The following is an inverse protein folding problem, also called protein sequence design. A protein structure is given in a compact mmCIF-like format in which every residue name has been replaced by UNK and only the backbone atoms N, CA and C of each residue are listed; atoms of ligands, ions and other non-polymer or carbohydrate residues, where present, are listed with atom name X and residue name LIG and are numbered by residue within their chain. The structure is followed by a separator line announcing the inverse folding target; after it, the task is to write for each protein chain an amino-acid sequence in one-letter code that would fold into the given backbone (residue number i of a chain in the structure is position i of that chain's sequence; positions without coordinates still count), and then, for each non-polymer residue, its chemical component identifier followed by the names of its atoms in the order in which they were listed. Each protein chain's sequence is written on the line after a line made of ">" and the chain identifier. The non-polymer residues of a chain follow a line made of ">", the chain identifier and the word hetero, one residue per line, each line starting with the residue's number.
data_IF_611915706889
#
_entry.id   IF_611915706889
#
_cell.length_a   1.000
_cell.length_b   1.000
_cell.length_c   1.000
_cell.angle_alpha   90.00
_cell.angle_beta   90.00
_cell.angle_gamma   90.00
#
_symmetry.space_group_name_H-M   'P 1'
#
loop_
_entity.id
_entity.type
_entity.pdbx_description
1 polymer ?
#
# COMPACT_ATOMS: atom_id res chain seq x y z
N UNK A 1 -13.90 -5.99 -12.75
CA UNK A 1 -15.09 -7.53 -12.98
C UNK A 1 -16.57 -7.00 -13.41
N UNK A 2 -17.17 -7.92 -13.69
CA UNK A 2 -18.18 -8.22 -14.91
C UNK A 2 -18.04 -8.19 -16.18
N UNK A 3 -19.09 -7.41 -17.04
CA UNK A 3 -19.40 -7.57 -18.57
C UNK A 3 -18.75 -6.58 -19.07
N UNK A 4 -17.52 -6.57 -19.70
CA UNK A 4 -16.79 -5.66 -20.42
C UNK A 4 -16.91 -5.60 -21.69
N UNK A 5 -17.83 -6.33 -22.17
CA UNK A 5 -18.80 -6.19 -23.26
C UNK A 5 -17.48 -5.90 -24.61
N UNK A 6 -16.16 -6.39 -24.43
CA UNK A 6 -15.14 -6.88 -25.37
C UNK A 6 -15.82 -8.44 -26.46
N UNK A 7 -15.30 -7.84 -27.58
CA UNK A 7 -16.03 -8.73 -28.70
C UNK A 7 -14.87 -10.09 -29.28
N UNK A 8 -15.62 -11.32 -29.84
CA UNK A 8 -14.33 -11.99 -30.95
C UNK A 8 -15.39 -11.36 -32.47
N UNK A 9 -13.99 -10.33 -32.86
CA UNK A 9 -14.87 -9.92 -34.19
C UNK A 9 -14.93 -10.98 -35.43
N UNK A 10 -15.27 -11.92 -35.04
CA UNK A 10 -15.53 -13.30 -36.42
C UNK A 10 -16.40 -13.47 -36.64
N UNK A 11 -17.00 -13.83 -38.05
CA UNK A 11 -18.46 -14.17 -38.05
C UNK A 11 -18.76 -15.42 -37.27
N UNK A 12 -20.19 -15.52 -36.77
CA UNK A 12 -20.88 -16.98 -35.84
C UNK A 12 -20.38 -17.83 -36.30
N UNK A 13 -20.70 -18.44 -37.42
CA UNK A 13 -20.22 -19.66 -38.55
C UNK A 13 -18.74 -19.69 -38.38
N UNK A 14 -17.40 -19.18 -38.23
CA UNK A 14 -16.40 -19.42 -37.90
C UNK A 14 -16.23 -19.82 -36.52
N UNK A 15 -16.72 -18.61 -35.52
CA UNK A 15 -16.06 -18.87 -34.31
C UNK A 15 -16.52 -20.25 -33.59
N UNK A 16 -17.76 -20.38 -34.18
CA UNK A 16 -18.47 -21.34 -33.93
C UNK A 16 -17.55 -23.01 -34.03
N UNK A 17 -17.13 -22.59 -35.09
CA UNK A 17 -16.28 -23.65 -36.07
C UNK A 17 -15.37 -24.15 -35.20
N UNK A 18 -14.24 -22.80 -35.16
CA UNK A 18 -13.06 -22.38 -34.26
C UNK A 18 -12.97 -23.68 -32.87
N UNK A 19 -14.70 -23.28 -32.26
CA UNK A 19 -14.83 -23.51 -30.84
C UNK A 19 -15.35 -25.50 -30.63
N UNK A 20 -15.91 -25.93 -32.50
CA UNK A 20 -16.03 -27.19 -32.11
C UNK A 20 -14.43 -28.12 -32.35
N UNK A 21 -13.91 -27.61 -32.90
CA UNK A 21 -12.61 -28.19 -32.99
C UNK A 21 -11.48 -28.21 -32.11
N UNK A 22 -12.32 -27.08 -31.08
CA UNK A 22 -11.17 -27.36 -29.54
C UNK A 22 -10.20 -26.48 -29.69
N UNK A 23 -10.48 -25.22 -30.67
CA UNK A 23 -9.61 -24.36 -30.62
C UNK A 23 -9.60 -23.13 -29.50
N UNK A 24 -9.80 -23.11 -28.68
CA UNK A 24 -10.41 -21.95 -27.60
C UNK A 24 -8.60 -21.02 -27.71
N UNK A 25 -7.84 -22.01 -27.85
CA UNK A 25 -7.10 -21.10 -27.75
C UNK A 25 -6.70 -19.95 -29.07
N UNK A 26 -6.67 -20.74 -30.05
CA UNK A 26 -7.49 -19.68 -31.32
C UNK A 26 -8.29 -18.69 -31.58
N UNK A 27 -9.28 -18.98 -30.95
CA UNK A 27 -10.52 -18.08 -31.04
C UNK A 27 -9.77 -17.12 -29.80
N UNK A 28 -9.04 -17.29 -28.94
CA UNK A 28 -8.72 -16.12 -27.86
C UNK A 28 -7.84 -14.90 -28.82
N UNK A 29 -7.14 -15.43 -29.55
CA UNK A 29 -6.15 -14.76 -30.64
C UNK A 29 -7.46 -13.75 -31.29
N UNK A 30 -8.19 -13.79 -31.06
CA UNK A 30 -8.82 -12.56 -31.71
C UNK A 30 -10.10 -11.99 -30.85
N UNK A 31 -9.78 -12.01 -29.44
CA UNK A 31 -10.28 -11.24 -28.37
C UNK A 31 -9.91 -10.00 -27.99
N UNK A 32 -11.26 -9.36 -28.37
CA UNK A 32 -10.65 -7.57 -28.38
C UNK A 32 -9.51 -7.30 -27.34
N UNK A 33 -10.23 -7.41 -25.77
CA UNK A 33 -9.77 -7.40 -25.04
C UNK A 33 -8.54 -7.89 -24.52
N UNK A 34 -8.28 -9.16 -25.22
CA UNK A 34 -6.68 -9.81 -24.76
C UNK A 34 -5.84 -8.94 -25.81
N UNK A 35 -5.86 -8.59 -27.01
CA UNK A 35 -5.45 -7.88 -28.23
C UNK A 35 -5.19 -6.26 -27.49
N UNK A 36 -6.17 -5.91 -27.10
CA UNK A 36 -5.55 -3.70 -25.79
C UNK A 36 -5.25 -4.18 -25.02
N UNK A 37 -5.23 -5.61 -24.32
CA UNK A 37 -4.10 -5.27 -23.08
C UNK A 37 -2.55 -5.80 -23.67
N UNK A 38 -2.48 -6.56 -24.44
CA UNK A 38 -1.09 -6.98 -25.11
C UNK A 38 -0.91 -5.74 -25.43
N UNK A 39 -1.42 -4.98 -26.00
CA UNK A 39 -0.82 -3.62 -26.70
C UNK A 39 -0.67 -2.40 -25.89
N UNK A 40 -0.98 -2.74 -24.42
CA UNK A 40 -1.21 -1.59 -23.00
C UNK A 40 -1.89 -0.39 -23.53
N UNK A 41 -3.01 -0.44 -24.44
CA UNK A 41 -4.14 0.46 -24.75
C UNK A 41 -4.90 1.16 -23.10
N UNK A 42 -5.35 -0.18 -22.68
CA UNK A 42 -6.65 -0.74 -21.68
C UNK A 42 -5.81 -1.27 -20.55
N UNK A 43 -6.25 -0.90 -19.22
CA UNK A 43 -5.85 -2.06 -17.83
C UNK A 43 -4.50 -1.97 -17.46
N UNK A 44 -4.11 -1.34 -18.32
CA UNK A 44 -2.56 -0.98 -17.65
C UNK A 44 -2.30 -1.39 -16.42
N UNK A 45 -1.21 -2.55 -15.79
CA UNK A 45 -1.24 -2.62 -14.59
C UNK A 45 -2.19 -4.13 -13.79
N UNK A 46 -3.12 -4.34 -14.93
CA UNK A 46 -4.26 -5.30 -14.29
C UNK A 46 -3.44 -6.77 -14.96
N UNK A 47 -3.46 -7.82 -14.22
CA UNK A 47 -3.32 -9.14 -14.80
C UNK A 47 -4.55 -9.61 -15.05
N UNK A 48 -4.87 -10.56 -15.78
CA UNK A 48 -5.53 -11.57 -15.93
C UNK A 48 -5.50 -13.27 -15.80
N UNK A 49 -5.74 -14.08 -15.29
CA UNK A 49 -5.59 -15.33 -15.47
C UNK A 49 -5.71 -16.22 -16.78
N UNK A 50 -5.21 -17.20 -17.11
CA UNK A 50 -6.14 -17.93 -18.32
C UNK A 50 -6.70 -18.42 -18.65
N UNK A 51 -7.64 -17.98 -19.63
CA UNK A 51 -8.83 -18.36 -19.97
C UNK A 51 -9.16 -19.87 -20.36
N UNK A 52 -9.96 -20.78 -19.68
CA UNK A 52 -9.78 -22.03 -20.21
C UNK A 52 -11.18 -22.96 -20.55
N UNK A 53 -12.24 -21.77 -20.13
CA UNK A 53 -13.39 -22.29 -20.20
C UNK A 53 -14.56 -21.68 -21.90
N UNK A 54 -14.97 -22.31 -22.28
CA UNK A 54 -15.91 -21.51 -23.93
C UNK A 54 -16.38 -19.92 -23.42
N UNK A 55 -16.74 -19.31 -24.47
CA UNK A 55 -16.94 -17.74 -24.75
C UNK A 55 -18.37 -17.59 -23.65
N UNK A 56 -18.43 -16.95 -22.92
CA UNK A 56 -19.69 -16.67 -21.84
C UNK A 56 -21.19 -15.84 -22.00
N UNK A 57 -21.05 -15.56 -23.75
CA UNK A 57 -22.14 -14.65 -24.37
C UNK A 57 -21.88 -15.48 -25.39
N UNK A 58 -22.76 -15.27 -26.38
CA UNK A 58 -23.78 -15.27 -25.99
C UNK A 58 -24.76 -16.52 -26.24
N UNK A 59 -25.89 -16.98 -25.35
CA UNK A 59 -26.91 -17.86 -25.46
C UNK A 59 -28.36 -17.95 -25.16
N UNK A 60 -29.00 -19.41 -26.10
CA UNK A 60 -30.49 -18.98 -25.89
C UNK A 60 -30.76 -19.07 -24.50
N UNK A 61 -31.66 -18.72 -24.04
CA UNK A 61 -32.04 -18.52 -22.28
C UNK A 61 -32.80 -20.27 -22.53
N UNK A 62 -32.39 -20.46 -21.13
CA UNK A 62 -32.66 -22.05 -20.61
C UNK A 62 -31.76 -23.24 -21.60
N UNK A 63 -31.27 -22.72 -22.25
CA UNK A 63 -30.02 -23.72 -23.15
C UNK A 63 -28.58 -23.83 -23.10
N UNK A 64 -27.71 -24.30 -23.45
CA UNK A 64 -26.69 -24.23 -23.47
C UNK A 64 -25.89 -24.51 -25.11
N UNK A 65 -27.00 -23.72 -26.12
CA UNK A 65 -26.81 -23.29 -27.26
C UNK A 65 -26.80 -21.71 -27.26
N UNK A 66 -25.12 -21.61 -28.10
CA UNK A 66 -25.15 -20.41 -28.54
C UNK A 66 -26.16 -19.77 -29.30
N UNK A 67 -26.78 -18.54 -29.27
CA UNK A 67 -27.36 -17.31 -30.19
C UNK A 67 -27.93 -17.87 -31.42
N UNK A 68 -29.21 -18.26 -31.47
CA UNK A 68 -29.68 -18.73 -32.87
C UNK A 68 -31.04 -17.72 -33.34
N UNK A 69 -30.83 -16.61 -32.50
CA UNK A 69 -31.56 -15.24 -33.07
C UNK A 69 -31.28 -15.17 -34.61
N UNK A 70 -31.96 -14.10 -35.23
CA UNK A 70 -31.92 -13.24 -36.51
C UNK A 70 -30.48 -12.35 -36.36
N UNK A 71 -29.78 -11.74 -34.96
CA UNK A 71 -28.75 -11.06 -34.99
C UNK A 71 -27.65 -12.04 -34.61
N UNK A 72 -27.76 -13.30 -34.55
CA UNK A 72 -26.67 -14.09 -34.60
C UNK A 72 -24.82 -13.76 -34.24
N UNK A 73 -25.22 -13.65 -32.96
CA UNK A 73 -23.75 -12.58 -32.11
C UNK A 73 -22.81 -13.70 -32.08
N UNK A 74 -22.03 -13.27 -32.36
CA UNK A 74 -20.89 -14.82 -32.11
C UNK A 74 -20.07 -14.52 -31.00
N UNK A 75 -19.77 -15.74 -30.96
CA UNK A 75 -19.33 -16.49 -29.29
C UNK A 75 -18.31 -15.52 -28.91
N UNK A 76 -18.46 -14.70 -27.79
CA UNK A 76 -17.30 -13.74 -26.99
C UNK A 76 -16.99 -13.90 -25.64
N UNK A 77 -15.94 -13.59 -24.93
CA UNK A 77 -15.80 -12.99 -23.41
C UNK A 77 -16.19 -12.06 -23.59
N UNK A 78 -17.37 -11.60 -22.83
CA UNK A 78 -17.94 -10.44 -22.18
C UNK A 78 -17.85 -10.28 -20.61
N UNK A 79 -17.45 -10.86 -20.22
CA UNK A 79 -17.67 -11.51 -18.73
C UNK A 79 -16.17 -11.49 -18.26
N UNK A 80 -15.33 -10.59 -17.34
CA UNK A 80 -14.12 -10.92 -17.44
C UNK A 80 -14.06 -9.91 -15.95
N UNK A 81 -12.78 -11.06 -15.62
CA UNK A 81 -11.91 -11.15 -13.78
C UNK A 81 -10.57 -10.48 -13.83
N UNK A 82 -10.39 -9.17 -13.59
CA UNK A 82 -9.02 -8.74 -13.57
C UNK A 82 -8.53 -8.86 -12.84
N UNK A 83 -7.22 -8.33 -12.14
CA UNK A 83 -6.87 -7.80 -10.93
C UNK A 83 -5.47 -6.91 -11.06
N UNK A 84 -5.27 -5.87 -10.36
CA UNK A 84 -4.37 -5.52 -10.01
C UNK A 84 -3.02 -6.09 -10.01
N UNK A 85 -1.96 -5.57 -10.56
CA UNK A 85 -0.64 -6.22 -10.39
C UNK A 85 0.29 -4.92 -9.26
N UNK A 86 0.15 -5.03 -7.84
CA UNK A 86 0.42 -4.24 -7.14
C UNK A 86 1.92 -3.83 -7.10
N UNK A 87 2.64 -2.73 -7.97
CA UNK A 87 3.91 -2.37 -7.93
C UNK A 87 4.95 -1.87 -6.90
N UNK A 88 3.97 -1.97 -5.82
CA UNK A 88 4.87 -1.74 -4.47
C UNK A 88 5.09 -3.70 -4.15
N UNK A 89 4.69 -4.34 -4.58
CA UNK A 89 4.65 -5.89 -3.91
C UNK A 89 5.60 -6.76 -4.94
N UNK A 90 6.53 -6.05 -6.19
CA UNK A 90 7.22 -6.88 -7.02
C UNK A 90 8.16 -7.57 -6.25
N UNK A 91 8.64 -7.67 -5.09
CA UNK A 91 9.72 -8.54 -4.23
C UNK A 91 8.78 -9.88 -3.53
N UNK A 92 7.21 -9.64 -3.22
CA UNK A 92 6.33 -10.37 -3.23
C UNK A 92 5.23 -11.05 -4.08
N UNK A 93 5.75 -11.55 -4.86
CA UNK A 93 5.18 -11.90 -6.03
C UNK A 93 3.53 -12.35 -6.18
N UNK A 94 3.52 -13.89 -4.88
CA UNK A 94 2.94 -14.17 -4.53
C UNK A 94 2.09 -13.58 -3.37
N UNK A 95 2.00 -12.82 -3.34
CA UNK A 95 0.88 -11.51 -2.65
C UNK A 95 -0.43 -11.89 -2.53
N UNK A 96 -0.67 -12.06 -4.13
CA UNK A 96 -1.74 -12.76 -5.00
C UNK A 96 -1.71 -13.34 -6.26
N UNK A 97 -2.29 -14.88 -5.71
CA UNK A 97 -2.13 -15.78 -6.87
C UNK A 97 -3.93 -16.59 -6.92
N UNK A 98 -3.83 -16.46 -8.41
CA UNK A 98 -5.24 -16.83 -8.76
C UNK A 98 -4.97 -18.34 -8.82
N UNK A 99 -6.20 -18.82 -8.07
CA UNK A 99 -6.14 -20.69 -7.88
C UNK A 99 -7.00 -21.18 -9.01
N UNK A 100 -7.47 -20.37 -9.49
CA UNK A 100 -8.75 -20.96 -10.52
C UNK A 100 -9.57 -19.84 -10.58
N UNK A 101 -9.40 -19.74 -12.58
CA UNK A 101 -10.99 -18.87 -13.44
C UNK A 101 -11.66 -19.46 -14.32
N UNK A 102 -12.98 -19.46 -13.79
CA UNK A 102 -13.79 -20.56 -14.58
C UNK A 102 -15.13 -19.84 -14.62
N UNK A 103 -15.83 -20.59 -15.63
CA UNK A 103 -16.78 -20.27 -15.87
C UNK A 103 -17.81 -21.29 -15.87
N UNK A 104 -18.93 -21.48 -14.92
CA UNK A 104 -20.26 -22.19 -14.73
C UNK A 104 -21.36 -22.27 -16.26
N UNK A 105 -21.18 -23.71 -17.20
CA UNK A 105 -21.69 -23.61 -18.12
C UNK A 105 -23.18 -24.29 -18.01
N UNK A 106 -23.24 -24.73 -17.11
CA UNK A 106 -24.34 -25.83 -16.58
C UNK A 106 -25.85 -24.34 -16.52
N UNK A 107 -25.54 -23.50 -15.98
CA UNK A 107 -26.48 -22.31 -15.55
C UNK A 107 -26.77 -21.59 -16.87
N UNK A 108 -28.09 -21.79 -16.96
CA UNK A 108 -28.55 -21.25 -18.36
C UNK A 108 -29.69 -20.00 -17.74
N UNK A 109 -30.20 -19.87 -17.18
CA UNK A 109 -30.66 -18.24 -16.51
C UNK A 109 -30.95 -17.25 -17.17
N UNK A 110 -29.21 -17.16 -17.98
CA UNK A 110 -29.10 -15.80 -19.01
C UNK A 110 -28.68 -16.40 -19.98
N UNK A 111 -28.77 -15.17 -20.88
CA UNK A 111 -27.80 -15.00 -21.77
C UNK A 111 -26.55 -15.24 -21.92
N UNK A 112 -26.05 -15.22 -20.72
CA UNK A 112 -24.36 -14.68 -20.27
C UNK A 112 -24.28 -16.21 -19.29
N UNK A 113 -23.30 -17.13 -19.29
CA UNK A 113 -22.31 -17.55 -18.43
C UNK A 113 -22.50 -17.06 -17.01
N UNK A 114 -22.20 -17.07 -15.87
CA UNK A 114 -21.50 -17.05 -14.91
C UNK A 114 -19.73 -17.10 -14.57
N UNK A 115 -19.41 -16.37 -14.28
CA UNK A 115 -17.96 -15.90 -14.83
C UNK A 115 -17.11 -16.13 -13.21
N UNK A 116 -16.13 -16.56 -12.50
CA UNK A 116 -15.79 -16.93 -11.40
C UNK A 116 -14.58 -17.45 -11.27
N UNK A 117 -13.75 -16.26 -9.75
CA UNK A 117 -12.24 -16.64 -10.14
C UNK A 117 -11.93 -16.97 -8.58
N UNK A 118 -11.39 -17.58 -7.96
CA UNK A 118 -10.72 -18.17 -6.71
C UNK A 118 -8.70 -16.87 -6.68
N UNK A 119 -8.78 -16.59 -5.35
CA UNK A 119 -7.96 -15.73 -5.30
C UNK A 119 -6.93 -15.97 -3.78
N UNK A 120 -6.20 -16.33 -3.24
CA UNK A 120 -5.19 -16.77 -2.36
C UNK A 120 -4.69 -14.83 -2.33
N UNK A 121 -4.84 -14.44 -1.13
CA UNK A 121 -4.48 -13.04 -0.93
C UNK A 121 -3.37 -13.26 0.61
N UNK A 122 -2.20 -13.02 0.48
CA UNK A 122 -0.94 -12.52 1.88
C UNK A 122 -1.11 -10.98 2.43
N UNK A 123 -2.09 -11.44 3.29
CA UNK A 123 -2.42 -9.90 4.06
C UNK A 123 -1.46 -9.92 5.36
N UNK A 124 -1.04 -8.56 5.57
CA UNK A 124 0.10 -7.84 6.45
C UNK A 124 -0.70 -8.07 7.96
N UNK A 125 -0.42 -9.27 9.09
CA UNK A 125 -1.33 -8.74 9.98
C UNK A 125 -0.25 -8.39 11.12
N UNK A 126 -0.88 -7.62 12.23
CA UNK A 126 -0.01 -7.12 13.00
C UNK A 126 0.14 -7.88 14.07
N UNK A 127 1.20 -8.23 14.51
CA UNK A 127 1.46 -9.21 16.21
C UNK A 127 1.18 -7.81 17.09
N UNK A 128 -0.17 -7.84 17.96
CA UNK A 128 -0.08 -6.76 18.57
C UNK A 128 0.54 -6.58 20.08
N UNK A 129 1.33 -8.01 20.50
CA UNK A 129 2.55 -8.10 21.44
C UNK A 129 3.45 -7.41 20.98
N UNK A 130 4.22 -8.14 19.63
CA UNK A 130 5.35 -6.97 19.22
C UNK A 130 4.91 -5.68 18.95
N UNK A 131 3.99 -4.69 18.38
CA UNK A 131 3.75 -3.53 18.09
C UNK A 131 4.10 -3.24 19.61
N UNK A 132 3.05 -3.67 20.72
CA UNK A 132 3.11 -2.61 21.81
C UNK A 132 4.51 -3.18 22.52
N UNK A 133 5.34 -3.81 22.40
CA UNK A 133 6.87 -4.01 22.44
C UNK A 133 7.93 -3.14 22.46
N UNK A 134 7.32 -2.74 20.53
CA UNK A 134 8.13 -1.84 19.96
C UNK A 134 7.64 -0.62 20.08
N UNK A 135 6.24 -0.02 20.38
CA UNK A 135 6.15 1.59 21.32
C UNK A 135 5.97 1.73 22.45
N UNK A 136 6.53 0.83 23.40
CA UNK A 136 7.32 1.03 24.54
C UNK A 136 8.56 1.44 24.27
N UNK A 137 9.18 0.51 23.74
CA UNK A 137 10.83 1.08 23.35
C UNK A 137 10.72 2.02 22.81
N UNK A 138 10.12 2.31 21.43
CA UNK A 138 10.38 3.62 21.42
C UNK A 138 10.08 4.79 22.20
N UNK A 139 9.14 4.71 22.77
CA UNK A 139 8.81 5.97 24.03
C UNK A 139 9.60 5.91 25.43
N UNK A 140 10.72 4.86 25.23
CA UNK A 140 11.93 4.99 26.44
C UNK A 140 12.74 5.35 25.40
N UNK A 141 13.19 5.39 24.04
CA UNK A 141 14.29 6.46 23.68
C UNK A 141 14.00 7.39 23.71
N UNK A 142 13.02 8.17 23.23
CA UNK A 142 12.24 9.35 23.57
C UNK A 142 12.18 10.00 24.85
N UNK A 143 12.16 9.50 25.72
CA UNK A 143 12.30 9.79 27.15
C UNK A 143 13.76 10.02 27.31
N UNK A 144 14.39 9.05 27.05
CA UNK A 144 15.74 9.23 27.13
C UNK A 144 16.41 10.52 26.77
N UNK A 145 16.07 10.53 25.31
CA UNK A 145 16.25 11.67 24.29
C UNK A 145 16.42 12.76 24.90
N UNK A 146 15.18 12.98 25.54
CA UNK A 146 14.43 14.54 25.99
C UNK A 146 15.09 14.64 27.76
N UNK A 147 15.51 13.59 28.22
CA UNK A 147 16.04 13.82 29.56
C UNK A 147 17.59 14.01 29.23
N UNK A 148 18.32 13.68 28.17
CA UNK A 148 19.58 13.98 27.56
C UNK A 148 19.42 15.16 26.77
N UNK A 149 18.77 15.76 26.74
CA UNK A 149 18.49 17.13 25.71
C UNK A 149 18.39 18.21 27.03
N UNK A 150 18.07 17.64 28.26
CA UNK A 150 17.71 18.86 29.40
C UNK A 150 19.29 19.32 29.91
N UNK A 151 19.58 20.77 29.44
CA UNK A 151 20.96 21.82 30.03
C UNK A 151 21.04 21.36 31.42
N UNK A 152 21.98 20.81 31.99
CA UNK A 152 22.63 21.10 33.30
C UNK A 152 23.52 21.30 33.98
N UNK A 153 23.90 22.56 34.27
CA UNK A 153 24.21 23.40 34.57
C UNK A 153 24.53 23.80 36.29
N UNK A 154 25.81 23.38 36.90
CA UNK A 154 26.47 23.63 37.85
C UNK A 154 27.27 25.07 37.92
N UNK A 155 27.10 25.67 39.52
CA UNK A 155 28.12 26.68 39.64
C UNK A 155 28.92 26.41 41.13
N UNK A 156 30.26 26.61 40.94
CA UNK A 156 30.85 26.18 42.26
C UNK A 156 30.48 26.76 43.38
N UNK A 157 29.76 28.07 43.16
CA UNK A 157 29.62 28.80 44.21
C UNK A 157 28.47 29.63 44.12
N UNK A 158 27.43 29.70 44.78
CA UNK A 158 26.40 30.83 44.91
C UNK A 158 26.59 32.19 45.51
N UNK A 159 28.11 31.99 46.67
CA UNK A 159 28.30 33.37 47.12
C UNK A 159 29.52 34.15 47.03
N UNK A 160 29.73 35.35 46.04
CA UNK A 160 30.78 35.78 46.22
C UNK A 160 31.80 36.52 46.93
N UNK A 161 32.12 36.08 48.17
CA UNK A 161 33.09 37.12 49.40
C UNK A 161 34.42 37.83 49.00
N UNK A 162 33.87 38.99 48.96
CA UNK A 162 35.22 39.59 48.25
C UNK A 162 36.43 40.02 49.64
N UNK A 163 35.85 39.92 50.64
CA UNK A 163 36.27 40.56 52.24
C UNK A 163 36.85 41.70 51.79
N UNK A 164 37.09 42.21 52.37
CA UNK A 164 38.00 43.90 52.71
C UNK A 164 38.45 44.11 51.66
N UNK A 165 37.80 45.11 50.78
CA UNK A 165 37.92 46.00 49.66
C UNK A 165 38.59 47.26 49.57
N UNK A 166 39.45 47.75 49.29
CA UNK A 166 39.97 48.88 49.53
C UNK A 166 39.94 49.89 48.17
N UNK A 167 40.02 50.99 48.04
CA UNK A 167 39.68 52.09 47.38
C UNK A 167 40.66 52.29 47.19
N UNK A 168 40.91 51.90 45.23
CA UNK A 168 42.09 52.18 44.32
C UNK A 168 42.46 50.20 44.27
N UNK A 169 42.17 49.47 45.14
CA UNK A 169 42.88 47.98 45.06
C UNK A 169 41.95 47.21 44.16
N UNK A 170 42.17 46.68 42.89
CA UNK A 170 41.36 45.48 42.47
C UNK A 170 41.39 44.45 43.22
N UNK A 171 40.33 43.55 43.44
CA UNK A 171 39.64 42.09 43.85
C UNK A 171 39.30 41.68 43.21
N UNK A 172 39.93 40.27 42.69
CA UNK A 172 38.95 39.52 41.56
C UNK A 172 39.30 38.33 42.35
N UNK A 173 37.81 37.79 42.18
CA UNK A 173 36.79 36.10 42.61
C UNK A 173 37.17 35.39 41.05
N UNK A 174 36.89 34.02 41.06
CA UNK A 174 37.01 33.45 39.53
C UNK A 174 35.79 32.13 40.71
N UNK A 175 34.08 32.47 39.54
CA UNK A 175 33.66 31.55 39.59
C UNK A 175 33.85 30.62 38.36
N UNK A 176 33.31 29.36 38.87
CA UNK A 176 33.30 28.01 37.77
C UNK A 176 31.91 27.98 37.54
N UNK A 177 32.11 28.06 36.05
CA UNK A 177 30.31 27.76 35.79
C UNK A 177 30.63 26.52 34.74
N UNK A 178 30.18 25.33 35.28
CA UNK A 178 30.19 23.99 34.50
C UNK A 178 28.90 23.65 33.69
N UNK A 179 28.54 22.87 32.68
CA UNK A 179 27.95 22.20 31.77
C UNK A 179 28.06 20.58 31.90
N UNK A 180 27.48 20.09 32.70
CA UNK A 180 27.58 18.61 33.39
C UNK A 180 26.50 17.87 32.02
N UNK A 181 25.48 18.51 31.28
CA UNK A 181 24.73 18.01 30.20
C UNK A 181 25.20 17.73 29.05
N UNK A 182 24.61 17.22 27.95
CA UNK A 182 25.17 16.73 26.99
C UNK A 182 25.07 17.97 25.37
N UNK A 183 24.30 19.17 25.63
CA UNK A 183 23.62 20.15 25.69
C UNK A 183 24.23 21.36 25.51
N UNK A 184 24.56 22.46 24.37
CA UNK A 184 24.83 23.24 24.91
C UNK A 184 24.16 24.38 25.66
N UNK A 185 24.42 24.64 27.02
CA UNK A 185 23.50 25.65 27.70
C UNK A 185 24.17 26.64 28.08
N UNK A 186 23.16 27.87 27.14
CA UNK A 186 23.57 29.10 27.49
C UNK A 186 23.35 29.86 29.23
N UNK A 187 24.68 30.37 29.13
CA UNK A 187 24.25 31.37 30.35
C UNK A 187 24.81 32.87 30.24
N UNK A 188 24.14 33.27 31.36
CA UNK A 188 24.42 35.18 31.26
C UNK A 188 24.25 35.70 32.91
N UNK A 189 24.94 36.96 33.41
CA UNK A 189 24.92 37.56 34.42
C UNK A 189 23.35 38.35 34.24
N UNK A 190 22.30 37.96 35.42
CA UNK A 190 21.62 38.81 35.42
C UNK A 190 21.49 39.62 36.26
N UNK A 191 21.63 41.68 36.26
CA UNK A 191 21.94 42.09 37.27
C UNK A 191 20.20 42.31 38.27
N UNK A 192 20.43 42.82 39.79
CA UNK A 192 19.35 42.65 40.69
C UNK A 192 17.94 42.95 40.17
N UNK A 193 16.73 42.28 39.89
CA UNK A 193 15.89 42.70 39.50
C UNK A 193 15.22 44.22 39.82
N UNK A 194 14.15 44.35 39.97
CA UNK A 194 13.39 46.35 40.64
C UNK A 194 13.31 45.55 41.88
N UNK A 195 12.75 44.08 42.70
CA UNK A 195 12.29 43.66 43.70
C UNK A 195 13.47 43.24 44.09
N UNK A 196 13.99 43.88 44.63
CA UNK A 196 14.96 43.45 46.00
C UNK A 196 14.70 43.09 47.32
N UNK A 197 14.03 42.04 47.61
CA UNK A 197 13.96 41.46 48.47
C UNK A 197 14.72 40.48 48.84
N UNK A 198 15.81 40.09 49.68
CA UNK A 198 16.53 38.62 49.50
C UNK A 198 15.64 37.73 51.10
N UNK A 199 16.11 36.62 50.71
CA UNK A 199 16.01 36.10 51.94
C UNK A 199 17.80 35.42 52.34
#
# INVERSE_FOLDING_TARGET
>A
MGDLNYRVPLPEGEAKSILKKGGLAELLEFDQLTIERNAKRVFQGFDEAPIEFAPTYKYDIGTSRFDTSEKRRSPSWCDRILYFRNPLKKEDPDWLVNEWYRSCMELSLSDHKPVMGLFGVKVRKIDQKRYEETLADIYRDLDKYENEAVPDLVVDSNVLDFGAVSYGVKVVRRVVVENRGVVIAGWRFVGKGPDGEGE
#
